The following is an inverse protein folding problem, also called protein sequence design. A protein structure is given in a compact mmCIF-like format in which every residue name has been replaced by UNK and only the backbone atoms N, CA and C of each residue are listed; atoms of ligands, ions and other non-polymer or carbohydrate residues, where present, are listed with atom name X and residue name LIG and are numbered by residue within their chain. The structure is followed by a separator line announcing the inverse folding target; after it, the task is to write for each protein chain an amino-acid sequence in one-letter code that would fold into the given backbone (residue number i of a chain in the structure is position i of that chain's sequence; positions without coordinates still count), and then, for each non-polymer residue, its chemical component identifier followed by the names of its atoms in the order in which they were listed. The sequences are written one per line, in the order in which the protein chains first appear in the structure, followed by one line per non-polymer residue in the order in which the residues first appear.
data_IF_499531066456
#
_entry.id   IF_499531066456
#
_cell.length_a   1.000
_cell.length_b   1.000
_cell.length_c   1.000
_cell.angle_alpha   90.00
_cell.angle_beta   90.00
_cell.angle_gamma   90.00
#
_symmetry.space_group_name_H-M   'P 1'
#
loop_
_entity.id
_entity.type
_entity.pdbx_description
1 polymer ?
#
# COMPACT_ATOMS: atom_id res chain seq x y z
N UNK A 1 -0.89 -2.23 -9.77
CA UNK A 1 0.87 -2.74 -10.86
C UNK A 1 0.52 -1.65 -11.74
N UNK A 2 1.44 -1.04 -11.99
CA UNK A 2 1.44 -0.23 -13.11
C UNK A 2 2.09 -1.04 -13.78
N UNK A 3 0.92 -1.26 -15.08
CA UNK A 3 1.62 -2.47 -16.49
C UNK A 3 2.44 -1.82 -17.08
N UNK A 4 4.15 -2.02 -17.21
CA UNK A 4 4.82 -1.57 -18.14
C UNK A 4 5.65 -2.97 -19.02
N UNK A 5 5.87 -4.05 -17.84
CA UNK A 5 6.01 -5.28 -18.32
C UNK A 5 5.57 -6.76 -18.47
N UNK A 6 6.08 -7.85 -18.98
CA UNK A 6 5.15 -9.11 -18.89
C UNK A 6 4.80 -9.19 -17.75
N UNK A 7 5.86 -9.71 -16.78
CA UNK A 7 5.75 -9.54 -15.76
C UNK A 7 5.03 -9.22 -14.48
N UNK A 8 4.41 -8.04 -14.77
CA UNK A 8 3.42 -6.90 -14.29
C UNK A 8 1.89 -7.50 -14.92
N UNK A 9 1.92 -7.84 -16.06
CA UNK A 9 0.80 -8.50 -16.15
C UNK A 9 -0.05 -9.64 -15.55
N UNK A 10 1.12 -10.59 -15.24
CA UNK A 10 0.97 -11.89 -14.24
C UNK A 10 0.68 -11.70 -13.37
N UNK A 11 0.96 -10.55 -12.19
CA UNK A 11 0.17 -10.00 -10.52
C UNK A 11 -1.35 -9.58 -10.50
N UNK A 12 -2.06 -10.55 -10.04
CA UNK A 12 -3.38 -10.48 -9.72
C UNK A 12 -3.11 -10.66 -8.39
N UNK A 13 -2.63 -10.73 -7.87
CA UNK A 13 -2.80 -10.80 -5.86
C UNK A 13 -2.54 -9.57 -5.36
N UNK A 14 -2.24 -8.17 -6.03
CA UNK A 14 -2.32 -6.96 -5.56
C UNK A 14 -2.61 -6.20 -6.28
N UNK A 15 -2.68 -4.70 -5.50
CA UNK A 15 -3.52 -3.96 -6.82
C UNK A 15 -3.26 -2.20 -5.86
N UNK A 16 -3.19 -1.19 -6.72
CA UNK A 16 -2.99 0.32 -6.18
C UNK A 16 -5.04 0.36 -5.81
N UNK A 17 -5.00 0.98 -5.48
CA UNK A 17 -6.65 1.79 -4.69
C UNK A 17 -7.07 2.96 -6.07
N UNK A 18 -7.16 2.62 -6.58
CA UNK A 18 -8.32 4.55 -7.75
C UNK A 18 -6.74 4.97 -7.80
N UNK A 19 -6.75 6.21 -7.70
CA UNK A 19 -5.35 7.51 -8.05
C UNK A 19 -5.07 7.36 -6.47
N UNK A 20 -5.07 6.89 -5.17
CA UNK A 20 -4.50 7.25 -3.78
C UNK A 20 -2.95 6.71 -3.24
N UNK A 21 -2.64 5.80 -4.68
CA UNK A 21 -1.08 5.34 -4.38
C UNK A 21 -0.63 4.82 -3.39
N UNK A 22 -2.15 3.98 -2.84
CA UNK A 22 -2.26 2.87 -2.22
C UNK A 22 -1.67 1.47 -2.70
N UNK A 23 -0.54 0.87 -2.28
CA UNK A 23 -0.71 -0.50 -3.34
C UNK A 23 -1.27 -1.21 -1.90
N UNK A 24 -2.38 -2.60 -2.04
CA UNK A 24 -2.61 -3.62 -1.37
C UNK A 24 -2.32 -5.22 -1.55
N UNK A 25 -1.63 -5.80 -1.04
CA UNK A 25 -1.55 -6.94 -1.18
C UNK A 25 -2.09 -7.93 -0.07
N UNK A 26 -3.61 -8.39 -0.07
CA UNK A 26 -4.16 -9.05 0.93
C UNK A 26 -3.12 -10.36 0.97
N UNK A 27 -3.44 -11.03 2.63
CA UNK A 27 -3.26 -12.18 2.84
C UNK A 27 -4.16 -13.56 2.85
N UNK A 28 -4.43 -14.23 1.86
CA UNK A 28 -5.19 -15.26 0.81
C UNK A 28 -5.00 -16.40 1.39
N UNK A 29 -4.29 -16.98 1.90
CA UNK A 29 -3.29 -18.22 2.36
C UNK A 29 -2.88 -18.45 3.84
N UNK A 30 -3.69 -19.53 4.04
CA UNK A 30 -3.85 -20.07 5.38
C UNK A 30 -2.66 -19.93 6.10
N UNK A 31 -2.26 -19.55 7.43
CA UNK A 31 -0.88 -19.85 8.19
C UNK A 31 0.17 -18.42 7.63
N UNK A 32 0.13 -17.65 6.53
CA UNK A 32 0.85 -17.11 6.45
C UNK A 32 1.00 -15.93 7.33
N UNK A 33 2.05 -15.37 7.61
CA UNK A 33 2.98 -14.30 8.50
C UNK A 33 3.66 -13.58 7.72
N UNK A 34 3.88 -13.78 6.38
CA UNK A 34 4.84 -12.97 5.54
C UNK A 34 4.11 -12.74 4.01
N UNK A 35 4.15 -11.17 3.76
CA UNK A 35 3.44 -11.08 2.45
C UNK A 35 4.77 -10.50 1.22
N UNK A 36 4.87 -11.54 0.53
CA UNK A 36 5.76 -10.90 -0.85
C UNK A 36 5.13 -9.52 -1.70
N UNK A 37 5.13 -8.53 -1.60
CA UNK A 37 4.61 -7.72 -2.30
C UNK A 37 5.73 -6.91 -3.96
N UNK A 38 5.36 -7.10 -4.62
CA UNK A 38 5.99 -6.74 -6.20
C UNK A 38 5.72 -4.84 -6.04
N UNK A 39 6.93 -4.48 -5.52
CA UNK A 39 7.34 -3.33 -6.12
C UNK A 39 7.75 -2.77 -7.55
N UNK A 40 7.07 -1.67 -8.27
CA UNK A 40 7.26 -1.69 -9.89
C UNK A 40 8.58 -0.70 -9.74
N UNK A 41 8.88 -0.71 -10.66
CA UNK A 41 10.46 -0.20 -11.24
C UNK A 41 10.60 1.57 -11.23
N UNK A 42 11.78 1.29 -10.57
CA UNK A 42 11.66 3.09 -10.22
C UNK A 42 12.66 2.88 -8.62
N UNK A 43 13.06 4.23 -8.33
CA UNK A 43 14.02 4.08 -7.13
C UNK A 43 13.11 5.12 -6.20
N UNK A 44 11.89 5.21 -6.80
CA UNK A 44 10.98 5.70 -5.52
C UNK A 44 11.12 4.46 -4.03
N UNK A 45 10.78 5.38 -3.19
CA UNK A 45 10.61 4.51 -1.85
C UNK A 45 9.07 4.26 -1.28
N UNK A 46 8.71 3.13 -1.35
CA UNK A 46 7.18 2.84 -0.66
C UNK A 46 7.28 2.53 0.76
N UNK A 47 7.02 2.95 1.57
CA UNK A 47 6.44 3.11 2.79
C UNK A 47 5.17 2.19 3.36
N UNK A 48 5.18 1.43 4.76
CA UNK A 48 4.34 1.18 5.33
C UNK A 48 3.30 1.69 6.08
N UNK A 49 2.39 1.46 5.84
CA UNK A 49 1.11 2.31 6.26
C UNK A 49 0.98 2.94 7.44
N UNK A 50 1.11 1.69 7.89
CA UNK A 50 1.06 1.41 9.83
C UNK A 50 2.28 2.30 10.13
N UNK A 51 3.80 1.08 9.99
CA UNK A 51 4.59 1.21 11.29
C UNK A 51 5.79 2.65 10.28
N UNK A 52 5.48 3.03 9.00
CA UNK A 52 6.42 4.14 7.97
C UNK A 52 7.70 3.57 7.88
N UNK A 53 8.10 2.04 8.49
CA UNK A 53 9.13 1.69 7.17
C UNK A 53 9.28 1.76 5.70
N UNK A 54 10.45 2.06 5.50
CA UNK A 54 10.74 2.42 4.05
C UNK A 54 10.93 1.28 3.19
N UNK A 55 10.37 0.94 2.29
CA UNK A 55 10.88 -0.14 1.36
C UNK A 55 11.58 0.45 0.03
N UNK A 56 13.15 0.88 -0.03
CA UNK A 56 13.08 1.50 -1.43
C UNK A 56 12.78 0.88 -2.44
N UNK A 57 12.91 1.52 -3.62
CA UNK A 57 12.48 0.68 -4.81
C UNK A 57 14.09 -0.17 -5.49
N UNK A 58 13.99 -0.83 -6.77
CA UNK A 58 14.96 -0.73 -7.85
C UNK A 58 14.62 -0.45 -8.72
N UNK A 59 15.69 -0.33 -9.81
CA UNK A 59 15.34 -0.09 -11.14
C UNK A 59 14.52 -0.94 -12.14
N UNK A 60 14.94 -2.07 -11.77
CA UNK A 60 14.47 -3.49 -12.24
C UNK A 60 13.11 -4.32 -11.60
N UNK A 61 12.42 -3.13 -10.68
CA UNK A 61 11.20 -3.88 -9.53
C UNK A 61 11.92 -4.97 -9.16
N UNK A 62 11.17 -5.28 -8.14
CA UNK A 62 11.61 -6.38 -6.87
C UNK A 62 10.41 -6.77 -5.81
N UNK A 63 10.26 -7.41 -5.26
CA UNK A 63 9.86 -7.71 -4.21
C UNK A 63 9.98 -7.75 -2.69
N UNK A 64 9.19 -7.13 -2.20
CA UNK A 64 9.96 -6.75 -0.68
C UNK A 64 8.86 -7.85 0.28
N UNK A 65 9.61 -8.18 1.16
CA UNK A 65 8.83 -9.25 2.25
C UNK A 65 8.56 -8.07 3.29
N UNK A 66 7.24 -8.41 3.84
CA UNK A 66 6.13 -7.21 4.53
C UNK A 66 5.55 -8.33 5.58
N UNK A 67 5.76 -7.65 7.01
CA UNK A 67 5.13 -9.07 8.29
C UNK A 67 3.50 -8.52 7.63
N UNK A 68 2.90 -9.90 7.61
CA UNK A 68 1.66 -9.88 7.41
C UNK A 68 0.95 -11.14 8.32
N UNK A 69 1.22 -10.37 9.85
CA UNK A 69 0.68 -11.67 11.15
C UNK A 69 -0.96 -11.13 11.10
N UNK A 70 -1.82 -11.99 11.83
CA UNK A 70 -3.26 -11.90 11.82
C UNK A 70 -4.31 -10.73 11.70
N UNK A 71 -3.31 -9.67 12.19
CA UNK A 71 -4.08 -8.46 13.08
C UNK A 71 -3.05 -7.12 11.97
N UNK A 72 -2.46 -7.81 10.84
CA UNK A 72 -1.60 -6.82 10.63
C UNK A 72 -2.64 -6.88 8.75
N UNK A 73 -2.43 -5.44 7.47
CA UNK A 73 -2.50 -5.56 6.44
C UNK A 73 -1.34 -5.15 5.99
N UNK A 74 -1.11 -5.65 5.13
CA UNK A 74 0.58 -5.56 3.84
C UNK A 74 -0.20 -3.97 3.25
N UNK A 75 0.19 -3.25 3.47
CA UNK A 75 -0.30 -2.24 2.99
C UNK A 75 1.20 -1.01 2.62
N UNK A 76 1.03 -0.48 1.78
CA UNK A 76 2.02 0.52 1.43
C UNK A 76 1.44 1.76 0.62
N UNK A 77 2.40 2.98 1.25
CA UNK A 77 2.33 4.40 0.71
C UNK A 77 3.28 4.29 -0.62
N UNK A 78 3.25 4.80 -1.86
CA UNK A 78 4.02 5.02 -2.75
C UNK A 78 4.58 6.74 -2.62
N UNK A 79 5.97 6.23 -2.75
CA UNK A 79 6.53 7.70 -2.67
C UNK A 79 6.54 8.89 -3.44
N UNK A 80 6.21 10.20 -2.98
CA UNK A 80 5.69 11.26 -4.01
C UNK A 80 4.29 11.44 -4.19
N UNK A 81 3.61 10.72 -2.98
CA UNK A 81 2.36 10.44 -3.24
C UNK A 81 1.65 11.09 -1.69
N UNK A 82 0.34 11.63 -1.90
CA UNK A 82 -0.37 12.64 -0.84
C UNK A 82 -2.04 12.35 -0.93
N UNK A 83 -1.83 11.41 0.16
CA UNK A 83 -3.15 10.58 0.63
C UNK A 83 -3.99 11.40 1.48
N UNK A 84 -5.53 11.95 0.51
CA UNK A 84 -6.20 12.60 1.97
C UNK A 84 -7.42 11.79 2.78
N UNK A 85 -6.75 11.38 4.05
CA UNK A 85 -7.60 10.61 5.13
C UNK A 85 -8.47 11.55 6.38
N UNK A 86 -9.34 10.66 6.92
CA UNK A 86 -10.33 11.37 7.91
C UNK A 86 -10.09 10.35 8.99
N UNK A 87 -9.04 10.67 9.75
CA UNK A 87 -9.03 9.97 10.89
C UNK A 87 -9.51 9.95 12.12
N UNK A 88 -10.34 10.54 12.31
CA UNK A 88 -11.87 10.59 13.45
C UNK A 88 -12.82 10.08 12.91
N UNK A 89 -12.67 8.57 13.47
CA UNK A 89 -13.54 7.69 13.26
C UNK A 89 -14.61 7.60 14.01
N UNK A 90 -16.69 8.00 12.95
CA UNK A 90 -17.36 8.04 13.54
C UNK A 90 -18.73 6.95 12.89
N UNK A 91 -19.82 6.83 13.68
CA UNK A 91 -20.45 5.69 13.60
C UNK A 91 -20.88 5.71 12.31
N UNK A 92 -21.07 6.54 11.19
CA UNK A 92 -21.54 6.52 10.20
C UNK A 92 -20.81 7.77 9.22
N UNK A 93 -20.41 8.01 8.06
CA UNK A 93 -19.69 8.00 7.05
C UNK A 93 -20.86 9.78 6.63
N UNK A 94 -21.90 10.19 7.13
CA UNK A 94 -21.91 11.18 7.18
C UNK A 94 -22.10 12.19 8.22
N UNK A 95 -21.76 11.58 9.79
CA UNK A 95 -21.05 12.25 11.06
C UNK A 95 -19.61 12.76 10.18
N UNK A 96 -18.96 12.20 9.72
CA UNK A 96 -17.41 13.08 9.12
C UNK A 96 -17.65 13.87 8.26
N UNK A 97 -18.68 13.98 7.81
CA UNK A 97 -18.53 15.45 6.62
C UNK A 97 -17.85 16.32 6.46
N UNK A 98 -17.77 17.04 8.21
CA UNK A 98 -17.34 18.03 8.46
C UNK A 98 -15.66 18.19 9.28
N UNK A 99 -15.43 16.58 9.56
CA UNK A 99 -14.31 16.24 9.77
C UNK A 99 -12.93 16.89 9.43
N UNK A 100 -11.87 17.02 10.01
CA UNK A 100 -10.52 17.38 9.12
C UNK A 100 -10.00 16.61 8.84
N UNK A 101 -8.86 17.25 7.53
CA UNK A 101 -8.57 16.34 6.49
C UNK A 101 -7.18 15.58 7.11
N UNK A 102 -6.37 14.59 7.21
CA UNK A 102 -5.31 14.58 7.73
C UNK A 102 -4.39 14.44 6.33
N UNK A 103 -3.15 14.99 5.83
CA UNK A 103 -2.65 14.32 4.10
C UNK A 103 -1.41 13.80 4.85
N UNK A 104 -1.65 12.45 4.86
CA UNK A 104 -0.40 12.11 4.42
C UNK A 104 0.58 12.20 3.58
N UNK A 105 1.72 12.44 3.71
CA UNK A 105 2.80 12.59 2.61
C UNK A 105 4.02 11.95 2.65
N UNK A 106 3.93 11.16 1.36
CA UNK A 106 5.13 10.06 1.76
C UNK A 106 6.39 10.28 0.81
#
# INVERSE_FOLDING_TARGET
VFRKNEADFAIDDQFYVGSSALLIKPVMEKGVNKASVYLDEGDQVDHNYFMHEAYPGSACGKHATLSAALHEIPVLIRGDSIVPMRERFRRLSLLMKADPFTLCIA
#
